data_IF_463612426689
#
_entry.id   IF_463612426689
#
_cell.length_a   1.000
_cell.length_b   1.000
_cell.length_c   1.000
_cell.angle_alpha   90.00
_cell.angle_beta   90.00
_cell.angle_gamma   90.00
#
_symmetry.space_group_name_H-M   'P 1'
#
loop_
_entity.id
_entity.type
_entity.pdbx_description
1 polymer ?
#
# COMPACT_ATOMS: atom_id res chain seq x y z
N UNK A 1 -1.90 -10.64 10.59
CA UNK A 1 -1.42 -10.16 9.61
C UNK A 1 -2.49 -11.06 8.29
N UNK A 2 -2.52 -11.71 8.40
CA UNK A 2 -2.99 -12.66 7.05
C UNK A 2 -4.69 -12.38 7.17
N UNK A 3 -5.79 -11.46 8.14
CA UNK A 3 -7.04 -11.23 7.46
C UNK A 3 -6.51 -9.65 7.09
N UNK A 4 -5.60 -8.90 7.93
CA UNK A 4 -5.68 -7.84 7.15
C UNK A 4 -5.23 -7.48 6.28
N UNK A 5 -4.15 -8.08 5.30
CA UNK A 5 -3.80 -8.44 3.72
C UNK A 5 -5.01 -8.68 2.49
N UNK A 6 -6.03 -10.10 3.41
CA UNK A 6 -7.24 -10.11 2.80
C UNK A 6 -8.43 -8.90 2.85
N UNK A 7 -8.39 -7.94 3.80
CA UNK A 7 -9.35 -6.97 4.08
C UNK A 7 -8.80 -5.72 4.04
N UNK A 8 -7.55 -5.02 3.36
CA UNK A 8 -7.10 -4.08 2.99
C UNK A 8 -7.74 -3.12 2.03
N UNK A 9 -8.52 -4.07 1.00
CA UNK A 9 -9.46 -3.48 0.11
C UNK A 9 -11.47 -3.66 0.13
N UNK A 10 -11.42 -4.37 1.39
CA UNK A 10 -12.77 -4.73 1.40
C UNK A 10 -14.00 -3.97 1.40
N UNK A 11 -14.24 -4.48 -0.12
CA UNK A 11 -16.03 -3.56 -0.40
C UNK A 11 -15.61 -2.63 -0.83
N UNK A 12 -14.18 -1.65 -1.35
CA UNK A 12 -13.99 -0.58 -2.02
C UNK A 12 -15.01 -0.11 -2.87
N UNK A 13 -15.58 -0.87 -3.66
CA UNK A 13 -16.83 -0.29 -4.13
C UNK A 13 -17.65 0.62 -3.86
N UNK A 14 -17.94 0.48 -2.55
CA UNK A 14 -18.78 1.33 -1.51
C UNK A 14 -18.48 2.57 -1.15
N UNK A 15 -17.85 2.91 -1.70
CA UNK A 15 -17.13 3.92 -1.74
C UNK A 15 -16.13 4.66 -3.20
N UNK A 16 -17.18 4.58 -4.06
CA UNK A 16 -16.55 5.06 -5.43
C UNK A 16 -15.77 6.35 -5.54
N UNK A 17 -14.32 6.10 -6.12
CA UNK A 17 -13.64 7.31 -6.57
C UNK A 17 -14.31 9.32 -7.07
N UNK A 18 -15.98 8.66 -8.18
CA UNK A 18 -15.89 9.73 -8.46
C UNK A 18 -16.84 10.45 -7.63
N UNK A 19 -17.11 9.74 -6.00
CA UNK A 19 -17.36 10.97 -4.82
C UNK A 19 -17.00 11.54 -4.50
N UNK A 20 -15.52 11.87 -5.25
CA UNK A 20 -14.91 12.96 -4.45
C UNK A 20 -13.79 13.66 -5.13
N UNK A 21 -13.58 14.92 -5.36
CA UNK A 21 -13.15 15.97 -6.36
C UNK A 21 -11.83 15.14 -7.16
N UNK A 22 -11.58 15.25 -8.44
CA UNK A 22 -10.72 14.79 -9.45
C UNK A 22 -9.06 15.53 -8.83
N UNK A 23 -8.73 16.01 -7.60
CA UNK A 23 -7.53 16.58 -7.23
C UNK A 23 -7.03 16.19 -5.93
N UNK A 24 -5.74 16.25 -5.61
CA UNK A 24 -4.71 15.62 -5.48
C UNK A 24 -4.98 15.48 -3.92
N UNK A 25 -5.53 16.57 -4.03
CA UNK A 25 -7.02 16.88 -2.00
C UNK A 25 -7.95 16.01 -2.31
N UNK A 26 -8.78 15.75 -2.97
CA UNK A 26 -9.35 14.80 -2.96
C UNK A 26 -9.41 13.47 -3.13
N UNK A 27 -8.15 13.47 -3.78
CA UNK A 27 -7.66 11.63 -3.98
C UNK A 27 -7.02 11.02 -2.55
N UNK A 28 -6.64 12.15 -1.31
CA UNK A 28 -6.50 11.88 -0.34
C UNK A 28 -7.61 11.75 0.91
N UNK A 29 -8.79 12.77 0.72
CA UNK A 29 -9.75 12.22 1.46
C UNK A 29 -10.71 11.17 1.26
N UNK A 30 -10.73 10.96 -0.47
CA UNK A 30 -11.05 8.95 -0.77
C UNK A 30 -10.22 7.98 -0.13
N UNK A 31 -9.06 8.06 0.18
CA UNK A 31 -7.98 7.16 0.76
C UNK A 31 -8.28 6.97 2.07
N UNK A 32 -8.47 8.63 2.86
CA UNK A 32 -8.42 8.53 4.20
C UNK A 32 -9.99 7.73 4.74
N UNK A 33 -10.86 7.92 4.17
CA UNK A 33 -12.40 7.47 4.07
C UNK A 33 -12.27 5.78 3.58
N UNK A 34 -11.38 5.76 3.07
CA UNK A 34 -11.36 4.34 2.50
C UNK A 34 -10.56 3.43 3.69
N UNK A 35 -9.84 3.68 4.51
CA UNK A 35 -8.82 3.52 5.62
C UNK A 35 -9.81 2.96 6.30
N UNK A 36 -10.45 4.08 7.18
CA UNK A 36 -11.41 3.96 8.02
C UNK A 36 -12.65 2.85 7.54
N UNK A 37 -13.42 2.71 6.63
CA UNK A 37 -14.21 1.93 6.11
C UNK A 37 -13.73 0.64 6.40
N UNK A 38 -12.87 0.10 5.38
CA UNK A 38 -11.86 -0.78 5.39
C UNK A 38 -11.64 -1.63 6.98
N UNK A 39 -11.04 -0.81 7.93
CA UNK A 39 -10.64 -1.06 9.14
C UNK A 39 -12.17 -1.51 9.85
N UNK A 40 -13.53 -0.23 9.48
CA UNK A 40 -14.74 -0.99 10.54
C UNK A 40 -15.03 -2.10 9.69
N UNK A 41 -15.32 -2.24 8.87
CA UNK A 41 -16.20 -3.20 7.82
C UNK A 41 -15.33 -4.71 8.05
N UNK A 42 -13.84 -4.75 8.53
CA UNK A 42 -13.51 -5.98 8.82
C UNK A 42 -13.55 -6.58 10.55
N UNK A 43 -13.20 -5.10 11.59
CA UNK A 43 -13.30 -5.34 13.16
C UNK A 43 -15.02 -5.73 13.06
N UNK A 44 -16.08 -5.39 12.22
CA UNK A 44 -17.54 -6.09 11.92
C UNK A 44 -17.63 -7.28 12.30
N UNK A 45 -16.84 -7.74 10.87
CA UNK A 45 -16.53 -9.04 9.94
C UNK A 45 -16.16 -10.12 11.46
N UNK A 46 -15.23 -9.36 11.65
CA UNK A 46 -14.38 -10.55 12.74
C UNK A 46 -15.02 -10.71 14.34
N UNK A 47 -15.96 -9.72 14.70
CA UNK A 47 -16.96 -9.98 15.65
C UNK A 47 -17.81 -10.91 15.56
N UNK A 48 -18.29 -10.95 14.44
CA UNK A 48 -19.60 -11.77 14.08
C UNK A 48 -18.87 -13.26 13.66
N UNK A 49 -17.34 -13.33 13.48
CA UNK A 49 -16.78 -13.75 13.41
C UNK A 49 -16.19 -14.72 14.76
N UNK A 50 -16.47 -14.37 15.67
CA UNK A 50 -16.09 -14.78 16.95
C UNK A 50 -14.64 -14.18 17.80
N UNK A 51 -14.11 -13.69 16.82
CA UNK A 51 -12.40 -12.93 17.25
C UNK A 51 -13.03 -11.88 18.74
N UNK A 52 -11.68 -12.03 19.38
CA UNK A 52 -11.77 -11.09 20.89
C UNK A 52 -11.44 -9.89 20.11
N UNK A 53 -11.52 -8.73 20.97
CA UNK A 53 -11.54 -7.19 20.88
C UNK A 53 -10.07 -7.09 20.77
N UNK A 54 -9.55 -7.77 21.55
CA UNK A 54 -7.75 -7.53 21.03
C UNK A 54 -7.22 -7.90 19.80
N UNK A 55 -7.78 -8.94 18.68
CA UNK A 55 -7.36 -9.12 17.95
C UNK A 55 -8.29 -7.98 16.68
N UNK A 56 -9.41 -7.85 16.90
CA UNK A 56 -9.82 -6.92 16.08
C UNK A 56 -9.23 -5.55 16.17
N UNK A 57 -9.27 -5.25 17.37
CA UNK A 57 -8.15 -3.51 17.29
C UNK A 57 -7.29 -3.71 16.32
N UNK A 58 -5.97 -5.04 17.12
CA UNK A 58 -4.93 -5.46 16.02
C UNK A 58 -4.84 -4.83 14.36
N UNK A 59 -6.39 -5.90 13.82
CA UNK A 59 -6.33 -5.73 12.95
C UNK A 59 -6.96 -4.29 11.94
N UNK A 60 -8.00 -3.77 13.05
CA UNK A 60 -8.54 -2.66 12.80
C UNK A 60 -7.23 -1.03 12.42
N UNK A 61 -6.30 -1.56 13.50
CA UNK A 61 -5.23 -0.93 13.09
C UNK A 61 -4.44 -0.66 12.06
N UNK A 62 -4.04 -1.92 11.65
CA UNK A 62 -3.45 -2.36 10.48
C UNK A 62 -4.11 -2.00 9.47
N UNK A 63 -5.29 -2.13 8.94
CA UNK A 63 -6.22 -2.08 7.67
C UNK A 63 -6.55 -0.69 7.79
N UNK A 64 -6.81 0.00 8.66
CA UNK A 64 -6.65 1.57 8.69
C UNK A 64 -5.74 2.68 8.69
N UNK A 65 -4.20 1.78 8.10
CA UNK A 65 -2.98 1.93 8.50
C UNK A 65 -2.70 2.78 9.57
N UNK A 66 -2.77 3.06 10.66
CA UNK A 66 -2.29 3.57 11.86
C UNK A 66 -1.13 3.30 12.43
N UNK A 67 -0.27 4.71 12.39
CA UNK A 67 1.24 4.30 13.55
C UNK A 67 2.21 3.28 12.25
N UNK A 68 1.87 3.95 10.74
CA UNK A 68 2.83 3.10 9.68
C UNK A 68 4.51 4.11 10.64
N UNK A 69 5.43 3.06 10.18
CA UNK A 69 6.89 3.05 10.78
C UNK A 69 6.95 3.23 12.72
N UNK A 70 5.79 2.88 13.10
CA UNK A 70 5.71 2.69 14.64
C UNK A 70 5.24 1.48 15.17
N UNK A 71 3.78 0.90 14.26
CA UNK A 71 3.44 0.33 14.70
C UNK A 71 3.78 -1.29 13.77
N UNK A 72 4.65 -2.60 14.63
CA UNK A 72 5.02 -3.46 13.65
C UNK A 72 3.84 -4.39 12.27
N UNK A 73 2.83 -4.27 12.94
CA UNK A 73 1.79 -5.25 12.45
C UNK A 73 1.34 -4.25 10.97
N UNK A 74 1.12 -2.69 11.29
CA UNK A 74 0.85 -2.12 10.49
C UNK A 74 1.73 -1.47 9.24
N UNK A 75 3.75 -1.65 9.82
CA UNK A 75 4.10 -1.39 8.79
C UNK A 75 4.56 -2.83 8.28
N UNK A 76 4.35 -4.20 8.93
CA UNK A 76 3.83 -5.17 7.52
C UNK A 76 2.86 -5.43 6.78
N UNK A 77 2.34 -4.96 6.76
CA UNK A 77 0.97 -5.01 6.08
C UNK A 77 1.66 -4.07 4.75
N UNK A 78 2.35 -2.83 5.04
CA UNK A 78 2.47 -1.64 4.28
C UNK A 78 4.11 -2.63 3.26
N UNK A 79 4.18 -3.00 4.33
CA UNK A 79 5.87 -4.11 3.18
C UNK A 79 5.12 -5.18 2.17
N UNK A 80 4.28 -6.20 2.92
CA UNK A 80 3.58 -7.18 1.89
C UNK A 80 3.34 -6.19 0.58
N UNK A 81 2.33 -5.12 0.98
CA UNK A 81 1.22 -4.32 -0.12
C UNK A 81 2.42 -3.82 -1.07
N UNK A 82 3.63 -3.30 -0.64
CA UNK A 82 4.30 -2.73 -1.96
C UNK A 82 5.30 -3.83 -2.52
N UNK A 83 5.41 -4.71 -1.78
CA UNK A 83 6.22 -5.89 -2.65
C UNK A 83 5.57 -6.62 -3.41
N UNK A 84 4.29 -6.52 -3.10
CA UNK A 84 3.27 -7.59 -3.86
C UNK A 84 2.99 -6.53 -5.14
N UNK A 85 3.23 -4.98 -5.05
CA UNK A 85 2.75 -4.08 -6.44
C UNK A 85 4.10 -4.19 -6.71
N UNK A 86 5.56 -3.99 -6.63
CA UNK A 86 6.50 -4.17 -7.00
C UNK A 86 6.73 -5.60 -8.26
N UNK A 87 6.03 -6.64 -7.75
CA UNK A 87 6.36 -8.06 -8.20
C UNK A 87 5.73 -7.86 -9.39
N UNK A 88 3.93 -8.03 -8.79
CA UNK A 88 2.96 -8.43 -9.63
C UNK A 88 2.48 -8.11 -10.37
N UNK A 89 2.22 -6.20 -10.08
CA UNK A 89 1.03 -5.11 -10.45
C UNK A 89 2.42 -4.39 -10.95
N UNK A 90 3.10 -3.62 -10.98
CA UNK A 90 4.03 -2.64 -11.61
C UNK A 90 3.58 -2.80 -13.11
N UNK A 91 4.25 -4.00 -13.16
CA UNK A 91 3.76 -4.14 -14.96
C UNK A 91 2.86 -3.49 -15.93
N UNK A 92 2.01 -3.98 -15.30
CA UNK A 92 0.53 -3.90 -15.73
C UNK A 92 -0.09 -2.25 -15.12
N UNK A 93 0.60 -1.91 -14.24
CA UNK A 93 0.34 -0.68 -14.18
C UNK A 93 0.70 0.38 -15.23
N UNK A 94 2.32 0.00 -15.20
CA UNK A 94 2.95 1.13 -16.33
C UNK A 94 2.42 0.80 -17.57
N UNK A 95 1.82 -0.57 -18.25
CA UNK A 95 1.27 -0.31 -19.50
C UNK A 95 -0.01 0.14 -19.45
N UNK A 96 -0.80 0.50 -18.11
CA UNK A 96 -2.18 1.53 -18.08
C UNK A 96 -2.09 2.83 -17.75
N UNK A 97 -0.41 3.04 -17.79
CA UNK A 97 -0.26 4.69 -18.01
C UNK A 97 1.18 4.91 -19.04
N UNK A 98 0.96 4.74 -20.44
CA UNK A 98 2.14 4.96 -21.26
C UNK A 98 2.47 6.75 -21.04
N UNK A 99 1.67 7.53 -21.06
CA UNK A 99 1.79 9.14 -20.98
C UNK A 99 2.76 9.47 -19.34
N UNK A 100 3.08 8.61 -18.49
CA UNK A 100 4.06 8.60 -17.55
C UNK A 100 5.72 8.69 -18.13
N UNK A 101 6.12 9.83 -17.95
CA UNK A 101 7.80 9.59 -18.25
C UNK A 101 8.16 8.98 -17.35
N UNK A 102 10.04 9.49 -17.25
CA UNK A 102 10.74 8.95 -16.34
C UNK A 102 11.01 9.41 -15.32
N UNK A 103 10.47 10.99 -15.10
CA UNK A 103 10.56 11.93 -13.69
C UNK A 103 9.82 11.29 -13.00
N UNK A 104 8.60 11.07 -13.68
CA UNK A 104 7.44 10.41 -12.84
C UNK A 104 7.39 8.97 -12.30
N UNK A 105 7.78 8.14 -13.09
CA UNK A 105 8.29 6.36 -12.72
C UNK A 105 8.79 6.36 -11.31
N UNK A 106 10.14 7.62 -11.51
CA UNK A 106 11.19 7.96 -10.19
C UNK A 106 10.47 8.02 -9.09
N UNK A 107 9.45 9.47 -9.17
CA UNK A 107 8.75 9.50 -8.26
C UNK A 107 7.76 8.47 -7.31
N UNK A 108 7.14 8.10 -8.01
CA UNK A 108 6.12 6.54 -7.91
C UNK A 108 7.34 5.93 -6.87
N UNK A 109 8.11 5.29 -7.44
CA UNK A 109 8.95 4.20 -7.09
C UNK A 109 9.62 4.69 -5.98
N UNK A 110 10.23 6.16 -5.72
CA UNK A 110 11.05 6.91 -4.03
C UNK A 110 9.72 6.86 -3.51
N UNK A 111 8.37 6.64 -3.82
CA UNK A 111 7.26 7.37 -2.51
C UNK A 111 6.95 5.74 -2.71
N UNK A 112 6.96 4.72 -2.99
CA UNK A 112 6.67 3.56 -2.62
C UNK A 112 7.48 2.74 -1.62
N UNK A 113 9.19 3.13 -2.08
CA UNK A 113 9.97 2.58 -1.15
C UNK A 113 9.93 3.30 0.11
N UNK A 114 9.89 4.87 0.29
CA UNK A 114 9.57 5.61 1.40
C UNK A 114 8.66 4.92 2.48
N UNK A 115 7.69 4.22 1.75
CA UNK A 115 7.14 3.52 2.96
C UNK A 115 7.02 2.23 3.54
N UNK A 116 8.29 1.38 3.26
CA UNK A 116 8.67 0.31 3.43
C UNK A 116 9.32 0.28 4.45
N UNK A 117 9.56 -0.67 5.01
CA UNK A 117 10.70 -0.41 5.95
C UNK A 117 12.31 -1.22 5.69
N UNK A 118 13.22 -0.49 6.40
CA UNK A 118 14.58 -1.09 5.86
C UNK A 118 14.42 -2.90 5.58
N UNK A 119 13.84 -3.37 6.40
CA UNK A 119 13.51 -4.80 6.27
C UNK A 119 12.78 -5.12 5.13
N UNK A 120 11.52 -4.40 4.51
CA UNK A 120 10.46 -5.07 3.60
C UNK A 120 11.61 -4.55 2.03
N UNK A 121 12.39 -3.61 2.43
CA UNK A 121 13.80 -2.81 1.23
C UNK A 121 14.29 -4.10 0.89
N UNK A 122 15.18 -3.92 2.08
CA UNK A 122 16.12 -5.36 1.66
C UNK A 122 15.42 -6.76 1.38
N UNK A 123 14.32 -7.06 1.36
CA UNK A 123 13.51 -8.33 0.90
C UNK A 123 13.41 -8.05 -0.32
N UNK A 124 12.60 -6.59 -0.60
CA UNK A 124 12.53 -6.08 -1.96
C UNK A 124 13.79 -6.66 -3.50
N UNK A 125 14.98 -6.12 -2.74
CA UNK A 125 16.31 -6.37 -3.22
C UNK A 125 16.99 -7.28 -3.62
N UNK A 126 16.44 -8.98 -2.63
CA UNK A 126 16.78 -9.92 -2.59
C UNK A 126 15.96 -11.28 -2.85
N UNK A 127 14.75 -10.73 -2.81
CA UNK A 127 14.18 -12.04 -2.45
C UNK A 127 13.20 -11.84 -3.72
N UNK A 128 12.63 -10.73 -4.17
CA UNK A 128 11.23 -10.66 -4.76
C UNK A 128 11.71 -10.92 -6.36
N UNK A 129 11.36 -11.10 -8.07
CA UNK A 129 10.97 -10.65 -9.14
C UNK A 129 11.38 -10.30 -9.48
N UNK A 130 12.14 -8.50 -9.48
CA UNK A 130 11.95 -7.13 -10.28
C UNK A 130 11.34 -7.68 -11.78
N UNK A 131 10.32 -6.79 -11.79
CA UNK A 131 9.89 -6.36 -13.66
C UNK A 131 11.55 -5.90 -14.34
N UNK A 132 11.71 -7.22 -15.15
CA UNK A 132 13.09 -7.05 -16.09
C UNK A 132 12.66 -5.68 -16.63
N UNK A 133 12.03 -4.98 -17.66
CA UNK A 133 12.03 -3.88 -18.32
C UNK A 133 12.31 -2.75 -17.11
N UNK A 134 11.99 -2.99 -15.85
CA UNK A 134 11.49 -1.75 -15.16
C UNK A 134 12.71 -1.97 -13.95
N UNK A 135 13.34 -2.69 -13.67
CA UNK A 135 14.55 -3.20 -12.84
C UNK A 135 15.36 -1.75 -12.68
N UNK A 136 15.85 -1.33 -14.00
CA UNK A 136 17.08 -0.50 -14.16
C UNK A 136 16.11 0.99 -13.18
N UNK A 137 15.06 0.84 -13.88
CA UNK A 137 14.12 2.53 -13.01
C UNK A 137 14.34 2.09 -11.41
N UNK A 138 14.16 1.07 -11.20
CA UNK A 138 13.59 0.43 -9.88
C UNK A 138 15.58 0.87 -8.89
N UNK A 139 16.19 0.49 -9.30
CA UNK A 139 17.59 0.63 -9.18
C UNK A 139 18.07 2.11 -8.94
N UNK A 140 18.14 2.75 -10.25
CA UNK A 140 18.35 4.45 -10.25
C UNK A 140 17.54 4.98 -8.84
N UNK A 141 16.09 4.64 -8.63
CA UNK A 141 15.04 5.28 -7.78
C UNK A 141 15.71 5.05 -6.31
N UNK A 142 15.71 4.12 -6.14
CA UNK A 142 16.30 3.60 -4.92
C UNK A 142 17.86 4.06 -3.87
N UNK A 143 18.24 4.14 -5.31
CA UNK A 143 19.93 4.56 -5.08
C UNK A 143 20.02 6.42 -4.46
N UNK A 144 19.17 7.17 -5.65
CA UNK A 144 19.03 8.16 -5.20
C UNK A 144 18.56 8.96 -3.97
N UNK A 145 18.90 9.80 -3.61
CA UNK A 145 18.60 10.09 -1.85
C UNK A 145 17.20 11.04 -2.42
N UNK A 146 16.02 10.68 -1.47
CA UNK A 146 14.77 11.20 -1.71
C UNK A 146 14.78 12.68 -1.84
N UNK A 147 13.88 13.48 -2.49
CA UNK A 147 13.82 14.76 -2.92
C UNK A 147 13.22 15.33 -1.64
N UNK A 148 13.88 16.83 -1.04
CA UNK A 148 13.43 17.30 0.15
C UNK A 148 12.19 17.59 0.32
#
# INVERSE_FOLDING_TARGET
>A
VRIAVRAQHIQRWKIPRSEFPKTPFGYKQWRTRLYKFHAESAGALMAQAGYGEEEIARVRTSVGKLGIKVNPETQMLEDVANLVFIEHYLTGFAAQHPEYDKAKWIDILQKTWKKMSPAGQAFALSKIALPAALAPLIVEAVGQPAPL
#
